data_IF_721429836605
#
_entry.id   IF_721429836605
#
_cell.length_a   1.000
_cell.length_b   1.000
_cell.length_c   1.000
_cell.angle_alpha   90.00
_cell.angle_beta   90.00
_cell.angle_gamma   90.00
#
_symmetry.space_group_name_H-M   'P 1'
#
loop_
_entity.id
_entity.type
_entity.pdbx_description
1 polymer ?
#
# COMPACT_ATOMS: atom_id res chain seq x y z
N UNK A 1 20.11 -20.95 -2.31
CA UNK A 1 20.49 -20.34 -0.74
C UNK A 1 19.17 -19.51 -0.20
N UNK A 2 17.95 -20.17 0.52
CA UNK A 2 16.94 -19.42 1.92
C UNK A 2 18.13 -18.85 2.18
N UNK A 3 17.50 -17.88 2.57
CA UNK A 3 18.02 -16.79 4.09
C UNK A 3 18.39 -17.93 5.08
N UNK A 4 19.08 -17.90 6.15
CA UNK A 4 19.38 -18.37 7.28
C UNK A 4 18.19 -17.92 8.17
N UNK A 5 16.98 -18.71 7.52
CA UNK A 5 15.89 -19.30 8.66
C UNK A 5 15.91 -19.44 9.67
N UNK A 6 15.02 -19.49 10.61
CA UNK A 6 14.71 -19.92 11.98
C UNK A 6 14.47 -21.17 11.65
N UNK A 7 14.38 -22.56 12.50
CA UNK A 7 13.74 -23.49 12.65
C UNK A 7 12.47 -23.36 12.12
N UNK A 8 12.19 -22.41 13.00
CA UNK A 8 10.50 -22.09 13.29
C UNK A 8 10.00 -21.34 11.94
N UNK A 9 10.39 -20.51 11.23
CA UNK A 9 10.19 -19.80 9.99
C UNK A 9 10.15 -20.73 8.84
N UNK A 10 11.40 -21.58 8.81
CA UNK A 10 11.43 -22.95 8.15
C UNK A 10 10.26 -23.81 8.14
N UNK A 11 9.73 -24.54 9.15
CA UNK A 11 8.57 -25.38 9.13
C UNK A 11 7.38 -24.81 9.01
N UNK A 12 7.49 -23.20 9.10
CA UNK A 12 6.01 -22.62 9.02
C UNK A 12 5.51 -22.72 7.56
N UNK A 13 6.74 -21.96 6.81
CA UNK A 13 6.74 -22.00 5.23
C UNK A 13 6.61 -23.51 5.17
N UNK A 14 7.19 -25.08 5.27
CA UNK A 14 6.81 -26.11 5.41
C UNK A 14 5.60 -26.65 5.04
N UNK A 15 4.49 -26.25 6.15
CA UNK A 15 3.89 -26.27 6.77
C UNK A 15 2.30 -25.26 5.32
N UNK A 16 2.86 -24.41 4.72
CA UNK A 16 1.96 -23.46 4.04
C UNK A 16 1.54 -24.46 2.96
N UNK A 17 2.99 -24.80 2.17
CA UNK A 17 3.20 -25.75 1.08
C UNK A 17 2.64 -27.08 1.39
N UNK A 18 3.07 -27.55 2.28
CA UNK A 18 2.01 -28.59 2.76
C UNK A 18 0.57 -28.97 2.90
N UNK A 19 -0.24 -27.58 2.89
CA UNK A 19 -1.76 -27.31 2.72
C UNK A 19 -1.75 -27.18 1.30
N UNK A 20 -0.91 -27.16 0.37
CA UNK A 20 -1.20 -26.71 -0.88
C UNK A 20 -1.68 -24.80 -0.95
N UNK A 21 -1.67 -24.14 0.42
CA UNK A 21 -1.48 -22.78 0.02
C UNK A 21 -0.71 -22.24 -0.87
N UNK A 22 0.92 -22.64 -0.91
CA UNK A 22 1.40 -22.15 -1.91
C UNK A 22 2.41 -23.11 -2.41
N UNK A 23 2.63 -23.10 -3.79
CA UNK A 23 3.04 -24.22 -4.72
C UNK A 23 4.67 -24.19 -4.35
N UNK A 24 5.56 -23.56 -3.82
CA UNK A 24 6.70 -23.95 -3.44
C UNK A 24 7.27 -22.69 -1.95
N UNK A 25 7.94 -23.48 -1.46
CA UNK A 25 8.45 -22.78 0.11
C UNK A 25 9.51 -21.11 -0.44
N UNK A 26 9.89 -21.21 -2.07
CA UNK A 26 10.21 -19.81 -2.54
C UNK A 26 9.26 -18.56 -2.58
N UNK A 27 7.38 -19.94 -3.22
CA UNK A 27 6.61 -18.64 -3.59
C UNK A 27 6.26 -18.04 -2.68
N UNK A 28 6.16 -18.94 -1.11
CA UNK A 28 5.57 -18.67 0.40
C UNK A 28 6.47 -17.64 0.75
N UNK A 29 7.94 -17.81 0.87
CA UNK A 29 8.89 -16.38 0.82
C UNK A 29 8.56 -15.46 0.08
N UNK A 30 8.35 -15.38 -1.23
CA UNK A 30 8.28 -13.88 -1.62
C UNK A 30 6.92 -13.22 -1.20
N UNK A 31 5.65 -14.21 -1.28
CA UNK A 31 4.50 -13.94 -0.95
C UNK A 31 5.18 -12.95 0.03
N UNK A 32 5.82 -13.48 1.51
CA UNK A 32 6.01 -13.22 2.76
C UNK A 32 7.14 -11.47 2.99
N UNK A 33 7.71 -11.34 1.53
CA UNK A 33 8.50 -10.55 1.10
C UNK A 33 7.76 -9.28 0.91
N UNK A 34 6.46 -9.50 0.38
CA UNK A 34 5.43 -8.59 -0.68
C UNK A 34 4.94 -7.83 0.28
N UNK A 35 4.23 -8.94 1.53
CA UNK A 35 3.71 -8.55 2.68
C UNK A 35 4.40 -7.88 3.41
N UNK A 36 6.03 -7.89 3.82
CA UNK A 36 6.41 -6.86 4.05
C UNK A 36 7.24 -5.38 3.42
N UNK A 37 7.05 -5.85 2.53
CA UNK A 37 7.30 -4.46 1.61
C UNK A 37 6.11 -3.63 1.51
N UNK A 38 4.59 -3.95 1.63
CA UNK A 38 3.82 -3.54 1.16
C UNK A 38 3.25 -2.96 2.70
N UNK A 39 3.35 -3.89 4.43
CA UNK A 39 3.93 -3.32 5.49
C UNK A 39 4.43 -1.95 5.21
N UNK A 40 5.70 -1.49 5.06
CA UNK A 40 6.84 -0.51 4.98
C UNK A 40 6.31 0.77 4.00
N UNK A 41 5.53 0.20 3.12
CA UNK A 41 4.93 1.32 1.89
C UNK A 41 3.68 2.07 2.54
N UNK A 42 2.75 1.77 3.52
CA UNK A 42 1.79 2.24 4.13
C UNK A 42 2.40 2.53 5.48
N UNK A 43 3.31 2.50 6.35
CA UNK A 43 3.87 3.47 7.09
C UNK A 43 4.18 4.17 6.54
N UNK A 44 5.19 4.37 5.55
CA UNK A 44 6.10 5.63 5.17
C UNK A 44 4.96 7.04 4.42
N UNK A 45 3.56 6.01 4.11
CA UNK A 45 2.58 7.12 3.67
C UNK A 45 2.16 7.65 4.85
N UNK A 46 1.97 6.97 5.79
CA UNK A 46 1.10 7.45 7.01
C UNK A 46 2.05 8.28 7.99
N UNK A 47 3.34 7.98 8.06
CA UNK A 47 4.43 8.91 8.58
C UNK A 47 4.30 10.23 8.11
N UNK A 48 3.96 10.07 7.00
CA UNK A 48 4.70 11.40 5.68
C UNK A 48 2.88 12.10 6.29
N UNK A 49 1.89 11.81 6.11
CA UNK A 49 0.62 12.66 6.35
C UNK A 49 0.68 13.16 7.50
N UNK A 50 1.29 12.09 8.83
CA UNK A 50 1.60 12.63 10.10
C UNK A 50 2.55 14.13 9.93
N UNK A 51 3.16 14.20 8.85
CA UNK A 51 4.59 15.22 8.82
C UNK A 51 3.75 16.35 8.51
N UNK A 52 3.20 16.15 7.57
CA UNK A 52 2.27 17.05 6.73
C UNK A 52 1.21 17.80 7.31
N UNK A 53 0.32 17.17 8.33
CA UNK A 53 -0.24 17.72 9.29
C UNK A 53 0.46 18.39 10.33
N UNK A 54 1.32 18.05 11.26
CA UNK A 54 2.62 18.73 11.90
C UNK A 54 3.20 19.96 11.40
N UNK A 55 3.41 20.39 9.96
CA UNK A 55 3.68 21.15 9.38
C UNK A 55 2.68 21.68 8.63
N UNK A 56 1.85 21.74 9.19
CA UNK A 56 0.48 22.72 8.48
C UNK A 56 0.39 22.29 6.54
N UNK A 57 1.07 21.59 6.21
CA UNK A 57 0.95 21.29 5.07
C UNK A 57 -0.92 20.56 4.42
N UNK A 58 -1.60 21.07 4.66
CA UNK A 58 -2.79 20.26 4.31
C UNK A 58 -3.58 21.51 4.30
N UNK A 59 -5.05 21.05 3.49
CA UNK A 59 -5.45 22.14 2.64
C UNK A 59 -7.16 22.11 3.96
N UNK A 60 -7.69 22.88 4.36
CA UNK A 60 -8.82 22.86 5.30
C UNK A 60 -9.77 23.09 4.41
N UNK A 61 -10.72 22.35 3.87
CA UNK A 61 -12.06 22.87 3.14
C UNK A 61 -13.58 22.99 4.33
N UNK A 62 -14.22 23.85 4.44
CA UNK A 62 -15.60 24.33 4.59
C UNK A 62 -16.70 23.77 3.42
N UNK A 63 -17.24 23.25 3.84
CA UNK A 63 -18.86 23.34 2.97
C UNK A 63 -18.23 23.36 1.84
N UNK A 64 -18.94 24.74 1.40
CA UNK A 64 -18.62 25.58 -0.16
C UNK A 64 -17.02 25.11 -0.55
N UNK A 65 -16.14 25.00 -0.07
CA UNK A 65 -15.02 24.54 -0.21
C UNK A 65 -14.41 23.32 -0.86
N UNK A 66 -15.56 22.19 -0.05
CA UNK A 66 -15.42 20.78 -0.44
C UNK A 66 -16.37 20.99 -1.89
N UNK A 67 -17.42 21.80 -1.95
CA UNK A 67 -18.40 21.76 -3.36
C UNK A 67 -17.51 22.36 -4.77
N UNK A 68 -16.84 23.18 -4.17
CA UNK A 68 -15.78 24.10 -5.21
C UNK A 68 -14.75 22.41 -5.46
N UNK A 69 -14.19 22.15 -4.85
CA UNK A 69 -13.03 21.24 -4.98
C UNK A 69 -13.66 20.27 -5.86
N UNK A 70 -14.97 19.61 -5.74
CA UNK A 70 -15.33 18.40 -6.52
C UNK A 70 -16.02 19.01 -7.93
N UNK A 71 -16.58 20.56 -8.06
CA UNK A 71 -16.53 21.15 -9.41
C UNK A 71 -15.38 20.94 -10.27
N UNK A 72 -13.80 21.47 -9.81
CA UNK A 72 -12.94 21.57 -10.21
C UNK A 72 -12.41 19.97 -10.56
N UNK A 73 -13.01 19.20 -10.26
CA UNK A 73 -12.63 17.86 -9.77
C UNK A 73 -13.25 17.60 -11.56
N UNK A 74 -14.41 17.28 -11.23
CA UNK A 74 -15.35 17.32 -12.73
C UNK A 74 -14.82 18.18 -13.56
N UNK A 75 -14.42 19.16 -13.82
CA UNK A 75 -14.69 19.85 -14.74
C UNK A 75 -12.63 19.93 -15.22
N UNK A 76 -11.98 19.16 -14.62
CA UNK A 76 -10.38 18.25 -15.08
C UNK A 76 -10.98 17.24 -16.04
N UNK A 77 -11.50 16.18 -15.26
CA UNK A 77 -12.23 14.72 -16.30
C UNK A 77 -12.50 14.84 -17.62
N UNK A 78 -13.54 16.08 -17.53
CA UNK A 78 -14.16 16.78 -18.61
C UNK A 78 -13.27 16.92 -19.78
N UNK A 79 -12.44 18.27 -19.26
CA UNK A 79 -11.55 18.72 -20.33
C UNK A 79 -10.31 17.34 -21.23
N UNK A 80 -9.97 16.31 -20.17
CA UNK A 80 -9.15 15.41 -20.62
C UNK A 80 -10.04 14.11 -21.32
N UNK A 81 -11.68 13.93 -21.47
CA UNK A 81 -12.19 12.83 -22.08
C UNK A 81 -12.32 13.66 -23.54
N UNK A 82 -11.91 14.94 -23.62
CA UNK A 82 -12.36 15.75 -25.25
C UNK A 82 -11.45 15.44 -26.10
N UNK A 83 -9.80 14.90 -25.81
CA UNK A 83 -8.99 15.13 -26.46
C UNK A 83 -8.98 13.43 -27.18
N UNK A 84 -9.66 12.98 -27.05
CA UNK A 84 -9.29 11.48 -28.11
C UNK A 84 -10.41 11.75 -29.66
#
# INVERSE_FOLDING_TARGET
MYADLSPDNAAFLESQVATGAFPSGGDALNAAVMLLRRRAEVLEKVQRGVKQLENGEYEEFDEEGLDRFFEELVAISESQGKSE
#
